data_IF_319744574615
#
_entry.id   IF_319744574615
#
_cell.length_a   1.000
_cell.length_b   1.000
_cell.length_c   1.000
_cell.angle_alpha   90.00
_cell.angle_beta   90.00
_cell.angle_gamma   90.00
#
_symmetry.space_group_name_H-M   'P 1'
#
loop_
_entity.id
_entity.type
_entity.pdbx_description
1 polymer ?
#
# COMPACT_ATOMS: atom_id res chain seq x y z
N UNK A 1 -5.79 -16.76 -25.15
CA UNK A 1 -4.92 -16.31 -24.27
C UNK A 1 -5.81 -15.37 -23.22
N UNK A 2 -5.51 -15.47 -22.15
CA UNK A 2 -5.33 -15.15 -21.02
C UNK A 2 -4.93 -14.18 -20.78
N UNK A 3 -5.22 -12.61 -20.09
CA UNK A 3 -4.23 -11.73 -19.22
C UNK A 3 -4.25 -11.93 -17.71
N UNK A 4 -3.59 -11.81 -17.37
CA UNK A 4 -3.03 -11.94 -16.13
C UNK A 4 -2.27 -11.01 -15.56
N UNK A 5 -3.12 -10.52 -14.29
CA UNK A 5 -2.11 -9.25 -13.39
C UNK A 5 -0.55 -9.41 -12.87
N UNK A 6 -0.61 -10.56 -12.47
CA UNK A 6 0.48 -10.72 -11.99
C UNK A 6 1.01 -12.48 -12.35
N UNK A 7 2.58 -12.33 -12.92
CA UNK A 7 3.09 -13.72 -13.12
C UNK A 7 2.77 -15.15 -12.39
N UNK A 8 2.40 -14.76 -10.81
CA UNK A 8 1.87 -15.78 -10.27
C UNK A 8 0.43 -16.24 -10.69
N UNK A 9 -0.47 -15.51 -10.89
CA UNK A 9 -1.24 -15.43 -11.62
C UNK A 9 -1.54 -16.32 -13.23
N UNK A 10 -0.84 -15.67 -13.94
CA UNK A 10 -0.29 -16.45 -14.98
C UNK A 10 0.40 -17.90 -15.05
N UNK A 11 0.77 -18.16 -14.12
CA UNK A 11 1.68 -19.42 -13.76
C UNK A 11 0.84 -20.58 -13.14
N UNK A 12 -0.66 -20.07 -12.17
CA UNK A 12 -1.78 -20.70 -11.54
C UNK A 12 -2.79 -20.93 -12.69
N UNK A 13 -2.96 -19.96 -13.57
CA UNK A 13 -3.72 -20.52 -14.73
C UNK A 13 -3.15 -21.34 -15.80
N UNK A 14 -1.98 -21.07 -16.33
CA UNK A 14 -1.49 -22.08 -17.44
C UNK A 14 -1.11 -23.65 -16.49
N UNK A 15 -0.80 -23.35 -15.14
CA UNK A 15 -0.77 -24.77 -14.57
C UNK A 15 -2.63 -25.71 -14.41
N UNK A 16 -3.23 -24.90 -13.73
CA UNK A 16 -5.02 -25.44 -13.75
C UNK A 16 -5.58 -25.54 -14.76
N UNK A 17 -5.63 -24.54 -15.70
CA UNK A 17 -6.14 -24.61 -17.11
C UNK A 17 -5.89 -24.72 -18.24
N UNK A 18 -4.71 -25.43 -18.93
CA UNK A 18 -4.29 -25.51 -19.55
C UNK A 18 -4.24 -24.57 -20.51
N UNK A 19 -4.27 -23.10 -20.61
CA UNK A 19 -4.36 -22.45 -21.50
C UNK A 19 -2.99 -21.23 -21.56
N UNK A 20 -2.61 -20.57 -22.67
CA UNK A 20 -1.79 -19.84 -22.76
C UNK A 20 -2.19 -18.50 -21.97
N UNK A 21 -1.01 -18.03 -21.36
CA UNK A 21 -1.27 -16.85 -20.27
C UNK A 21 -0.41 -16.03 -20.50
N UNK A 22 -0.13 -14.70 -20.79
CA UNK A 22 0.30 -13.69 -20.51
C UNK A 22 0.10 -12.33 -19.37
N UNK A 23 1.00 -12.04 -18.80
CA UNK A 23 1.26 -10.64 -18.37
C UNK A 23 1.43 -9.43 -18.23
N UNK A 24 0.28 -8.53 -17.81
CA UNK A 24 -0.32 -7.42 -18.01
C UNK A 24 -0.17 -6.74 -16.91
N UNK A 25 0.40 -5.75 -16.79
CA UNK A 25 0.23 -5.30 -14.87
C UNK A 25 -0.22 -4.16 -14.67
N UNK A 26 -0.96 -3.71 -13.98
CA UNK A 26 -1.79 -2.44 -13.97
C UNK A 26 -0.80 -1.52 -13.99
N UNK A 27 -1.17 -0.13 -14.38
CA UNK A 27 -0.36 0.79 -14.90
C UNK A 27 -1.09 1.74 -14.30
N UNK A 28 -0.23 2.58 -13.23
CA UNK A 28 -0.31 3.54 -12.50
C UNK A 28 0.72 4.77 -13.13
N UNK A 29 0.33 5.91 -13.00
CA UNK A 29 1.25 7.05 -13.28
C UNK A 29 1.77 7.53 -11.82
N UNK A 30 3.15 7.30 -12.80
CA UNK A 30 4.13 7.68 -11.49
C UNK A 30 5.05 9.25 -11.77
N UNK A 31 5.05 9.99 -10.76
CA UNK A 31 5.77 11.13 -10.63
C UNK A 31 6.94 10.73 -11.33
N UNK A 32 7.95 11.97 -11.91
CA UNK A 32 9.32 11.45 -12.00
C UNK A 32 10.26 11.93 -10.92
N UNK A 33 9.70 13.08 -10.06
CA UNK A 33 9.60 13.02 -8.65
C UNK A 33 8.94 13.32 -7.93
N UNK A 34 9.44 12.66 -6.53
CA UNK A 34 8.35 12.53 -5.19
C UNK A 34 9.25 13.17 -4.33
N UNK A 35 8.35 13.86 -3.06
CA UNK A 35 8.81 13.98 -1.75
C UNK A 35 10.09 13.63 -1.12
N UNK A 36 10.44 14.64 -0.47
CA UNK A 36 11.62 14.05 0.76
C UNK A 36 10.27 13.95 2.10
N UNK A 37 11.52 13.69 3.09
CA UNK A 37 10.53 13.42 4.42
C UNK A 37 10.00 15.02 4.25
N UNK A 38 10.61 15.78 4.48
CA UNK A 38 10.15 17.47 4.75
C UNK A 38 8.56 17.63 4.22
N UNK A 39 8.20 18.01 5.06
CA UNK A 39 6.85 18.44 5.26
C UNK A 39 5.60 17.58 4.84
N UNK A 40 6.02 16.14 5.18
CA UNK A 40 4.99 14.92 4.98
C UNK A 40 4.66 14.87 6.57
N UNK A 41 3.80 14.52 6.79
CA UNK A 41 3.14 14.23 8.35
C UNK A 41 1.78 13.16 8.05
N UNK A 42 1.55 12.41 8.72
CA UNK A 42 0.69 11.81 9.23
C UNK A 42 1.23 9.90 8.65
N UNK A 43 0.85 8.75 9.14
CA UNK A 43 0.32 7.22 8.15
C UNK A 43 -0.80 7.23 7.47
N UNK A 44 -1.01 6.89 6.55
CA UNK A 44 -2.71 6.89 5.47
C UNK A 44 -2.63 5.30 5.50
N UNK A 45 -3.62 4.56 5.00
CA UNK A 45 -4.46 3.65 4.20
C UNK A 45 -4.95 4.04 3.03
N UNK A 46 -5.43 3.60 1.76
CA UNK A 46 -6.25 3.65 0.86
C UNK A 46 -7.36 2.63 0.67
N UNK A 47 -8.33 2.43 0.26
CA UNK A 47 -9.17 1.57 -0.08
C UNK A 47 -10.41 1.37 -0.38
N UNK A 48 -11.79 1.11 -0.89
CA UNK A 48 -13.09 1.32 -0.86
C UNK A 48 -13.84 0.38 0.42
N UNK A 49 -14.13 0.83 1.32
CA UNK A 49 -14.59 0.21 2.81
C UNK A 49 -15.78 -0.24 2.33
N UNK A 50 -16.31 -0.86 1.52
CA UNK A 50 -17.56 -1.34 1.19
C UNK A 50 -16.78 -3.27 1.23
N UNK A 51 -15.44 -3.49 0.61
CA UNK A 51 -15.13 -4.14 0.46
C UNK A 51 -14.18 -5.16 2.08
N UNK A 52 -14.94 -5.88 2.48
CA UNK A 52 -14.50 -6.54 3.53
C UNK A 52 -13.08 -6.63 4.12
N UNK A 53 -12.03 -6.57 3.42
CA UNK A 53 -10.74 -6.92 3.27
C UNK A 53 -10.51 -5.42 3.89
N UNK A 54 -10.64 -4.10 3.28
CA UNK A 54 -10.30 -2.80 3.60
C UNK A 54 -10.83 -2.70 5.08
N UNK A 55 -12.24 -2.90 5.31
CA UNK A 55 -12.87 -2.89 6.84
C UNK A 55 -11.84 -3.37 8.01
N UNK A 56 -11.54 -4.73 7.39
CA UNK A 56 -11.52 -5.99 8.49
C UNK A 56 -9.48 -5.05 8.66
N UNK A 57 -9.05 -4.74 7.78
CA UNK A 57 -7.64 -4.22 8.29
C UNK A 57 -7.75 -2.78 9.09
N UNK A 58 -8.74 -1.96 8.55
CA UNK A 58 -8.76 -0.55 9.10
C UNK A 58 -9.59 -1.01 10.46
N UNK A 59 -10.38 -1.51 11.03
CA UNK A 59 -10.68 -2.44 12.48
C UNK A 59 -9.58 -2.39 13.30
N UNK A 60 -8.13 -3.76 12.36
CA UNK A 60 -7.46 -4.24 12.89
C UNK A 60 -6.68 -3.55 13.66
N UNK A 61 -6.18 -2.38 12.62
CA UNK A 61 -5.37 -1.38 12.99
C UNK A 61 -5.46 -0.41 14.14
N UNK A 62 -6.96 -0.38 14.34
CA UNK A 62 -7.52 0.60 15.34
C UNK A 62 -7.28 0.03 16.57
N UNK A 63 -7.70 -1.57 16.81
CA UNK A 63 -7.95 -1.84 17.78
C UNK A 63 -6.79 -2.53 18.25
N UNK A 64 -6.14 -3.12 17.64
CA UNK A 64 -4.85 -3.88 18.10
C UNK A 64 -3.19 -2.69 17.77
N UNK A 65 -3.33 -1.82 16.95
CA UNK A 65 -2.16 -0.86 16.31
C UNK A 65 -2.03 -0.10 17.06
N UNK A 66 -2.94 0.95 16.86
CA UNK A 66 -3.16 2.34 17.04
C UNK A 66 -2.40 2.17 18.70
N UNK A 67 -3.24 1.33 19.73
CA UNK A 67 -3.49 1.12 21.41
C UNK A 67 -1.21 1.65 21.69
N UNK A 68 -0.76 0.78 20.77
CA UNK A 68 0.83 0.37 21.04
C UNK A 68 1.56 1.86 20.51
N UNK A 69 1.23 2.43 19.16
CA UNK A 69 1.29 3.36 18.52
C UNK A 69 1.63 4.60 19.58
N UNK A 70 0.10 5.07 20.06
CA UNK A 70 -0.07 6.68 20.48
C UNK A 70 0.18 6.46 22.13
N UNK A 71 0.99 5.43 22.68
CA UNK A 71 2.21 5.51 23.97
C UNK A 71 3.51 5.68 23.43
N UNK A 72 3.89 5.43 22.16
CA UNK A 72 5.27 5.91 22.02
C UNK A 72 5.55 7.24 21.24
N UNK A 73 4.21 7.40 20.37
CA UNK A 73 4.33 8.26 19.68
C UNK A 73 2.58 8.97 19.41
N UNK A 74 2.57 10.03 20.40
CA UNK A 74 1.43 10.91 21.06
C UNK A 74 0.85 11.63 20.15
N UNK A 75 1.66 12.00 18.39
CA UNK A 75 1.39 12.84 17.74
C UNK A 75 0.78 11.91 16.55
N UNK A 76 0.97 10.61 16.74
CA UNK A 76 0.34 10.39 15.74
C UNK A 76 -1.36 10.26 14.88
N UNK A 77 -1.07 10.60 13.59
CA UNK A 77 -1.96 10.27 12.94
C UNK A 77 -2.47 9.39 12.01
N UNK A 78 -3.81 8.47 11.65
CA UNK A 78 -3.88 7.83 10.72
C UNK A 78 -4.86 7.83 9.74
N UNK A 79 -5.01 8.44 8.56
CA UNK A 79 -6.19 8.28 7.65
C UNK A 79 -5.96 7.17 7.13
N UNK A 80 -7.52 6.76 7.54
CA UNK A 80 -8.84 5.63 6.93
C UNK A 80 -8.58 6.35 5.44
N UNK A 81 -8.87 6.05 3.98
CA UNK A 81 -9.29 6.96 3.02
C UNK A 81 -9.42 6.42 2.00
N UNK A 82 -11.05 6.40 1.95
CA UNK A 82 -11.88 5.94 1.01
C UNK A 82 -13.01 5.57 1.05
N UNK A 83 -13.76 5.21 0.06
CA UNK A 83 -15.31 5.43 -0.07
C UNK A 83 -16.07 4.34 0.53
N UNK A 84 -17.46 4.65 1.18
CA UNK A 84 -18.74 3.94 1.66
C UNK A 84 -17.90 2.96 2.40
N UNK A 85 -17.52 3.99 3.83
CA UNK A 85 -17.60 2.88 5.18
C UNK A 85 -18.49 2.65 5.91
N UNK A 86 -18.36 1.22 6.66
CA UNK A 86 -20.11 0.58 6.80
C UNK A 86 -19.86 1.64 7.91
N UNK A 87 -21.22 1.78 8.97
CA UNK A 87 -21.56 2.15 9.86
C UNK A 87 -20.59 1.89 11.13
N UNK A 88 -20.46 0.65 11.08
CA UNK A 88 -19.16 0.31 12.24
C UNK A 88 -17.98 0.76 12.51
N UNK A 89 -17.49 1.20 10.85
CA UNK A 89 -16.50 2.15 11.07
C UNK A 89 -16.41 3.70 11.01
N UNK A 90 -17.63 4.24 10.46
CA UNK A 90 -18.12 5.70 10.75
C UNK A 90 -18.57 5.96 12.05
N UNK A 91 -18.87 4.90 13.36
CA UNK A 91 -18.72 5.08 14.59
C UNK A 91 -17.13 5.04 15.37
N UNK A 92 -16.29 4.73 14.43
CA UNK A 92 -15.54 4.89 15.60
C UNK A 92 -14.81 6.73 15.68
N UNK A 93 -14.94 6.63 16.83
CA UNK A 93 -14.42 8.44 17.18
C UNK A 93 -12.58 8.01 17.98
N UNK A 94 -11.96 8.60 17.33
CA UNK A 94 -10.57 8.31 17.43
C UNK A 94 -9.42 10.20 17.37
N UNK A 95 -9.41 10.59 18.11
CA UNK A 95 -8.50 11.78 17.89
C UNK A 95 -7.13 11.33 16.99
N UNK A 96 -6.41 9.54 17.09
CA UNK A 96 -5.28 9.38 16.45
C UNK A 96 -5.81 8.51 14.76
N UNK A 97 -6.99 8.79 14.57
CA UNK A 97 -7.55 7.85 13.20
C UNK A 97 -8.69 9.02 12.86
N UNK A 98 -8.58 8.82 11.20
CA UNK A 98 -9.57 9.61 10.70
C UNK A 98 -10.20 9.15 9.86
N UNK A 99 -11.59 8.41 9.34
CA UNK A 99 -11.54 7.92 8.38
C UNK A 99 -12.49 9.20 7.24
N UNK A 100 -12.03 9.26 6.47
CA UNK A 100 -12.03 10.54 5.72
C UNK A 100 -13.34 10.24 4.44
N UNK A 101 -14.08 9.20 4.13
CA UNK A 101 -14.88 8.89 3.25
C UNK A 101 -14.12 8.91 1.96
N UNK A 102 -14.90 9.24 1.07
CA UNK A 102 -14.61 9.67 -0.64
C UNK A 102 -13.46 10.56 -0.79
N UNK A 103 -12.42 10.62 -1.33
CA UNK A 103 -11.63 11.30 -1.85
C UNK A 103 -11.54 11.42 -3.11
N UNK A 104 -11.62 12.28 -4.04
CA UNK A 104 -11.32 12.34 -5.36
C UNK A 104 -10.33 11.78 -6.20
N UNK A 105 -9.12 12.56 -4.84
CA UNK A 105 -7.42 11.95 -5.25
C UNK A 105 -6.97 11.62 -4.06
N UNK A 106 -6.74 10.19 -4.18
CA UNK A 106 -6.42 9.46 -3.29
C UNK A 106 -4.43 9.91 -3.04
N UNK A 107 -4.16 10.21 -4.18
CA UNK A 107 -2.30 10.23 -4.29
C UNK A 107 -1.75 11.66 -3.20
N UNK A 108 -3.58 12.77 -3.05
CA UNK A 108 -2.34 13.47 -2.35
C UNK A 108 -1.85 13.21 -1.13
N UNK A 109 -2.41 11.99 -0.75
CA UNK A 109 -2.21 10.95 0.67
C UNK A 109 -1.45 10.95 0.46
N UNK A 110 -0.50 9.88 -0.67
CA UNK A 110 1.03 9.34 -0.90
C UNK A 110 2.14 9.97 -1.00
N UNK A 111 1.57 11.42 -1.61
CA UNK A 111 2.63 12.59 -1.52
C UNK A 111 2.76 13.12 -0.42
N UNK A 112 1.88 13.23 0.57
CA UNK A 112 2.16 14.02 1.79
C UNK A 112 1.99 13.13 3.19
N UNK A 113 2.33 11.61 2.78
CA UNK A 113 2.32 11.09 4.18
C UNK A 113 3.26 10.93 4.18
N UNK A 114 3.78 10.62 5.88
CA UNK A 114 5.34 9.96 6.04
C UNK A 114 5.30 8.47 6.17
N UNK A 115 4.33 7.52 6.15
CA UNK A 115 4.46 6.28 5.20
C UNK A 115 2.72 6.12 5.46
N UNK A 116 2.97 4.70 4.22
CA UNK A 116 1.33 3.84 4.03
C UNK A 116 1.33 2.67 5.16
N UNK A 117 0.27 2.57 5.69
CA UNK A 117 0.11 1.43 6.31
C UNK A 117 -1.01 0.68 5.89
N UNK A 118 -0.10 -1.08 5.91
CA UNK A 118 -1.27 -1.67 5.14
C UNK A 118 -1.36 -3.15 5.58
N UNK A 119 -1.83 -3.52 6.89
CA UNK A 119 -2.43 -4.12 7.76
C UNK A 119 -3.63 -5.39 7.57
N UNK A 120 -3.24 -5.44 5.96
CA UNK A 120 -4.07 -6.52 5.38
C UNK A 120 -4.02 -8.07 6.05
N UNK A 121 -5.30 -8.71 6.65
CA UNK A 121 -5.41 -10.03 7.08
C UNK A 121 -5.67 -10.77 5.91
N UNK A 122 -6.36 -10.38 4.78
CA UNK A 122 -7.36 -11.06 4.25
C UNK A 122 -7.22 -10.81 2.58
N UNK A 123 -7.20 -11.74 1.77
CA UNK A 123 -7.27 -10.76 0.11
C UNK A 123 -6.18 -11.89 -0.55
N UNK A 124 -5.86 -11.26 -1.94
CA UNK A 124 -5.49 -12.33 -3.05
C UNK A 124 -4.75 -10.94 -3.67
N UNK A 125 -4.20 -11.30 -4.40
CA UNK A 125 -3.46 -10.79 -5.96
C UNK A 125 -2.62 -9.34 -5.25
N UNK A 126 -2.77 -8.87 -6.67
CA UNK A 126 -2.34 -7.33 -6.81
C UNK A 126 -2.81 -6.16 -5.62
N UNK A 127 -2.52 -5.31 -4.57
CA UNK A 127 -3.01 -4.08 -4.58
C UNK A 127 -2.58 -2.92 -4.70
N UNK A 128 -3.30 -2.40 -5.22
CA UNK A 128 -3.08 -0.73 -6.06
C UNK A 128 -2.77 0.26 -4.97
N UNK A 129 -3.45 -0.01 -3.72
CA UNK A 129 -2.58 0.50 -2.83
C UNK A 129 -1.26 0.64 -2.54
N UNK A 130 -0.55 -0.45 -2.83
CA UNK A 130 0.75 -0.53 -2.46
C UNK A 130 1.59 0.29 -3.31
N UNK A 131 0.94 -0.36 -4.80
CA UNK A 131 1.71 0.73 -5.76
C UNK A 131 1.67 2.14 -5.77
N UNK A 132 0.19 2.65 -5.24
CA UNK A 132 -0.06 3.80 -5.45
C UNK A 132 1.04 4.24 -4.33
N UNK A 133 1.35 3.79 -3.43
CA UNK A 133 1.80 4.31 -2.40
C UNK A 133 3.86 4.59 -2.75
N UNK A 134 3.77 3.65 -3.22
CA UNK A 134 5.27 3.15 -4.10
C UNK A 134 5.45 4.33 -4.80
N UNK A 135 4.58 4.59 -5.98
CA UNK A 135 5.01 5.40 -6.90
C UNK A 135 5.01 6.97 -6.49
N UNK A 136 3.85 7.34 -5.32
CA UNK A 136 4.14 8.88 -4.82
C UNK A 136 5.26 8.58 -3.64
N UNK A 137 6.30 7.56 -3.61
CA UNK A 137 7.10 8.04 -2.86
C UNK A 137 7.14 7.54 -1.30
N UNK A 138 5.72 7.33 -0.77
CA UNK A 138 5.50 7.02 0.40
C UNK A 138 6.25 5.33 0.90
N UNK A 139 7.20 5.74 1.53
CA UNK A 139 7.44 4.29 2.41
C UNK A 139 6.13 3.31 2.69
N UNK A 140 6.61 1.95 2.43
CA UNK A 140 4.99 1.05 3.03
C UNK A 140 5.36 0.36 4.05
N UNK A 141 4.63 -0.01 5.02
CA UNK A 141 4.74 -1.05 5.74
C UNK A 141 3.61 -1.47 5.37
N UNK A 142 4.34 -3.34 5.56
CA UNK A 142 2.54 -3.66 5.05
C UNK A 142 2.93 -5.08 5.33
N UNK A 143 1.51 -6.36 5.19
CA UNK A 143 1.58 -7.36 5.83
C UNK A 143 1.83 -8.22 4.40
N UNK A 144 2.67 -9.68 4.81
CA UNK A 144 2.70 -10.27 3.86
C UNK A 144 1.54 -10.43 3.06
N UNK A 145 0.24 -11.02 3.53
CA UNK A 145 -1.28 -10.81 2.76
C UNK A 145 -0.82 -9.44 1.82
N UNK A 146 -0.62 -8.16 2.27
CA UNK A 146 -0.54 -7.40 1.87
C UNK A 146 0.07 -6.85 0.25
N UNK A 147 1.34 -7.69 0.24
CA UNK A 147 2.41 -7.69 -0.71
C UNK A 147 2.36 -8.97 -1.52
N UNK A 148 1.34 -10.25 -1.33
CA UNK A 148 1.33 -10.83 -2.17
C UNK A 148 1.44 -10.78 -3.26
N UNK A 149 2.17 -11.27 -3.91
CA UNK A 149 2.24 -11.44 -5.84
C UNK A 149 2.97 -10.19 -6.02
N UNK A 150 3.56 -9.58 -5.10
CA UNK A 150 4.17 -8.29 -5.54
C UNK A 150 6.15 -8.55 -5.26
N UNK A 151 6.43 -8.79 -6.45
CA UNK A 151 7.97 -9.06 -6.36
C UNK A 151 8.68 -7.77 -5.47
N UNK A 152 8.25 -7.74 -4.37
CA UNK A 152 8.91 -6.34 -3.87
C UNK A 152 10.18 -6.95 -2.78
N UNK A 153 11.04 -6.00 -2.58
CA UNK A 153 12.53 -6.70 -1.69
C UNK A 153 12.08 -6.14 -0.66
N UNK A 154 11.65 -6.45 0.42
CA UNK A 154 11.66 -6.28 2.17
C UNK A 154 13.17 -5.77 2.55
N UNK A 155 12.86 -4.49 3.45
CA UNK A 155 13.99 -3.84 3.81
C UNK A 155 14.84 -2.85 2.93
N UNK A 156 14.46 -2.96 1.62
CA UNK A 156 14.45 -1.92 0.38
C UNK A 156 13.77 -1.29 -0.29
N UNK A 157 12.73 -1.96 -0.48
CA UNK A 157 11.56 -1.04 -1.13
C UNK A 157 10.16 -1.46 -0.09
N UNK A 158 9.86 -1.91 0.69
CA UNK A 158 9.01 -1.48 1.91
C UNK A 158 9.09 -2.42 2.89
N UNK A 159 8.83 -2.23 4.09
CA UNK A 159 9.21 -2.64 5.34
C UNK A 159 8.00 -3.67 5.74
N UNK A 160 8.35 -5.13 6.03
CA UNK A 160 7.49 -6.40 6.17
C UNK A 160 6.60 -6.44 7.42
N UNK A 161 5.33 -6.35 8.22
CA UNK A 161 4.88 -6.52 9.04
C UNK A 161 3.63 -7.76 9.57
N UNK A 162 3.57 -8.23 10.42
CA UNK A 162 2.66 -9.56 10.05
C UNK A 162 1.61 -9.38 11.41
N UNK A 163 2.77 -8.47 12.78
CA UNK A 163 1.83 -8.55 13.93
C UNK A 163 2.09 -6.66 14.38
N UNK A 164 0.85 -6.73 15.19
CA UNK A 164 0.95 -5.49 15.50
C UNK A 164 2.12 -4.58 16.46
N UNK A 165 2.89 -5.83 17.05
CA UNK A 165 4.58 -5.35 17.41
C UNK A 165 5.33 -4.79 16.69
N UNK A 166 5.60 -5.46 15.32
CA UNK A 166 6.43 -5.72 13.81
C UNK A 166 5.64 -4.39 13.53
N UNK A 167 4.55 -4.12 13.18
CA UNK A 167 3.76 -2.59 12.98
C UNK A 167 4.38 -1.69 13.64
N UNK A 168 4.16 -1.49 15.06
CA UNK A 168 5.01 -0.23 15.73
C UNK A 168 6.68 -0.39 15.03
N UNK A 169 7.09 -1.39 15.72
CA UNK A 169 8.89 -1.12 15.28
C UNK A 169 9.02 -0.72 14.06
N UNK A 170 8.40 -1.17 12.92
CA UNK A 170 8.77 -0.23 11.53
C UNK A 170 8.03 0.97 11.45
N UNK A 171 7.10 1.20 11.98
CA UNK A 171 6.31 2.85 12.46
C UNK A 171 8.12 3.53 12.88
N UNK A 172 8.10 2.96 14.40
CA UNK A 172 8.98 3.63 14.80
C UNK A 172 10.01 3.79 14.28
N UNK A 173 10.99 2.84 13.34
CA UNK A 173 11.99 3.48 12.37
C UNK A 173 11.79 4.19 11.31
N UNK A 174 10.46 4.59 10.88
CA UNK A 174 10.36 5.68 9.61
C UNK A 174 9.72 6.71 10.32
N UNK A 175 9.07 7.29 11.68
CA UNK A 175 8.44 7.93 11.79
C UNK A 175 9.17 9.29 11.66
N UNK A 176 10.23 9.53 12.78
CA UNK A 176 11.21 10.32 11.99
C UNK A 176 11.77 10.60 11.35
N UNK A 177 11.88 9.84 10.20
CA UNK A 177 12.43 10.40 8.85
C UNK A 177 14.07 9.79 8.71
N UNK A 178 15.06 9.98 8.47
CA UNK A 178 16.34 9.47 8.16
C UNK A 178 16.32 8.95 7.30
N UNK A 179 17.77 8.11 7.52
CA UNK A 179 18.47 7.51 6.04
C UNK A 179 17.50 6.27 5.40
N UNK A 180 17.11 5.40 6.27
CA UNK A 180 15.92 4.08 6.14
C UNK A 180 15.12 4.86 5.88
N UNK A 181 13.70 5.93 6.15
CA UNK A 181 12.83 6.32 5.18
C UNK A 181 13.20 6.48 4.10
N UNK A 182 14.26 7.79 3.67
CA UNK A 182 15.02 7.81 2.60
C UNK A 182 15.22 6.55 1.52
N UNK A 183 15.77 5.62 2.23
CA UNK A 183 16.12 4.37 1.16
C UNK A 183 14.32 3.90 0.59
N UNK A 184 14.27 3.33 1.92
CA UNK A 184 12.62 2.72 1.47
C UNK A 184 11.47 3.48 0.60
N UNK A 185 11.41 4.75 0.83
CA UNK A 185 10.46 5.74 -0.30
C UNK A 185 11.18 5.75 -1.56
N UNK A 186 12.49 5.85 -1.92
CA UNK A 186 13.36 5.77 -3.14
C UNK A 186 13.28 4.18 -3.47
N UNK A 187 13.40 3.48 -3.31
CA UNK A 187 13.19 1.83 -3.70
C UNK A 187 12.25 1.91 -4.09
N UNK A 188 11.05 1.53 -3.27
CA UNK A 188 9.63 1.57 -3.32
C UNK A 188 9.21 2.22 -4.68
N UNK A 189 10.28 4.01 -4.56
CA UNK A 189 9.52 4.28 -5.97
C UNK A 189 10.18 4.31 -7.23
N UNK A 190 11.44 3.50 -7.21
CA UNK A 190 11.93 2.63 -8.34
C UNK A 190 11.17 1.81 -8.67
N UNK A 191 11.01 0.80 -7.87
CA UNK A 191 9.99 -0.36 -8.30
C UNK A 191 8.73 -0.17 -8.61
N UNK A 192 8.03 0.35 -8.44
CA UNK A 192 6.99 1.24 -9.02
C UNK A 192 6.90 1.98 -10.51
N UNK A 193 7.84 2.87 -10.83
CA UNK A 193 8.62 2.78 -11.96
C UNK A 193 8.62 1.74 -13.01
N UNK A 194 9.95 0.64 -12.84
CA UNK A 194 9.98 -0.22 -13.46
C UNK A 194 9.14 -1.21 -13.88
N UNK A 195 8.13 -1.47 -12.97
CA UNK A 195 7.44 -2.83 -12.87
C UNK A 195 5.83 -2.21 -13.42
N UNK A 196 5.17 -1.75 -12.64
CA UNK A 196 3.71 -0.86 -12.64
C UNK A 196 3.30 0.36 -13.39
N UNK A 197 4.28 1.13 -14.16
CA UNK A 197 4.14 2.37 -14.96
C UNK A 197 3.19 2.19 -15.83
N UNK A 198 2.36 2.83 -16.45
CA UNK A 198 1.89 3.10 -17.85
C UNK A 198 2.64 2.95 -19.18
N UNK A 199 3.87 3.40 -19.23
CA UNK A 199 4.81 3.05 -20.07
C UNK A 199 5.19 1.54 -19.72
N UNK A 200 5.36 1.01 -18.91
CA UNK A 200 5.36 -0.29 -18.90
C UNK A 200 4.07 -1.07 -18.85
N UNK A 201 2.91 -0.81 -18.72
CA UNK A 201 2.16 -1.67 -19.47
C UNK A 201 1.92 -1.09 -20.64
N UNK A 202 1.94 -0.44 -21.39
CA UNK A 202 1.72 0.14 -22.36
C UNK A 202 2.65 -0.72 -23.28
N UNK A 203 4.05 -0.73 -23.23
CA UNK A 203 4.77 -1.53 -23.57
C UNK A 203 4.79 -3.15 -23.67
N UNK A 204 4.14 -3.49 -22.49
CA UNK A 204 3.95 -5.15 -22.54
C UNK A 204 2.80 -5.44 -23.40
N UNK A 205 1.34 -4.33 -23.43
CA UNK A 205 0.53 -4.47 -24.44
C UNK A 205 1.29 -4.43 -25.84
N UNK A 206 1.20 -3.37 -26.36
CA UNK A 206 2.22 -3.87 -27.66
C UNK A 206 2.68 -5.04 -27.74
N UNK A 207 3.30 -5.60 -27.00
CA UNK A 207 3.83 -7.44 -27.32
C UNK A 207 2.66 -8.32 -27.06
N UNK A 208 1.74 -8.06 -27.07
CA UNK A 208 0.76 -8.98 -26.87
C UNK A 208 -0.12 -8.80 -27.89
N UNK A 209 -0.15 -8.11 -28.90
CA UNK A 209 -0.99 -7.67 -30.04
C UNK A 209 0.45 -7.46 -30.94
#
# INVERSE_FOLDING_TARGET
LVLCVTDREKKITEDLCGVPAKTLPTGIRVPEKIRGFEGRRYAFFTGCMKNIQNTDAVKYFYRQIIPLIVEKIPNFKFFAVGSYPPDSLRQIESKYMEITGYVPDTTIYAASSILSLVPLRIGAGLKHKVVEALAYGAPVVATSVAVEGMDLAPEEEFLLADSPKEFLEQIQRLYSGGELWGKISHGGHRRANLSYSMEVMERKLAGIF
#
